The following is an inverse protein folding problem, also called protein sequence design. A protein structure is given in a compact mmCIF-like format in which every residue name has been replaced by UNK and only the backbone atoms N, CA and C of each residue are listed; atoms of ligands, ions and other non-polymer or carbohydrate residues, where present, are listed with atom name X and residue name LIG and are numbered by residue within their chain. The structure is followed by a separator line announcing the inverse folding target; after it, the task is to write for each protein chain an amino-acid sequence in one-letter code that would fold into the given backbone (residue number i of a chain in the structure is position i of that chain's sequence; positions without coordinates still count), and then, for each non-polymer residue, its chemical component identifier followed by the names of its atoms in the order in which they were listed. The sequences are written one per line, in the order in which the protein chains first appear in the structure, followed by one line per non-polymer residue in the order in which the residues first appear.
data_IF_508678799255
#
_entry.id   IF_508678799255
#
_cell.length_a   1.000
_cell.length_b   1.000
_cell.length_c   1.000
_cell.angle_alpha   90.00
_cell.angle_beta   90.00
_cell.angle_gamma   90.00
#
_symmetry.space_group_name_H-M   'P 1'
#
loop_
_entity.id
_entity.type
_entity.pdbx_description
1 polymer ?
#
# COMPACT_ATOMS: atom_id res chain seq x y z
N UNK A 1 27.52 26.02 -47.95
CA UNK A 1 26.05 25.90 -46.97
C UNK A 1 25.92 24.60 -47.43
N UNK A 2 26.02 23.32 -46.39
CA UNK A 2 24.75 22.41 -46.78
C UNK A 2 24.74 22.19 -45.03
N UNK A 3 23.47 22.20 -45.10
CA UNK A 3 22.46 21.99 -43.93
C UNK A 3 22.86 20.64 -43.83
N UNK A 4 23.23 20.40 -42.26
CA UNK A 4 23.13 18.93 -41.75
C UNK A 4 21.88 18.60 -41.46
N UNK A 5 20.88 18.14 -42.56
CA UNK A 5 19.71 17.87 -43.13
C UNK A 5 19.75 15.63 -42.24
N UNK A 6 20.68 15.56 -41.68
CA UNK A 6 21.34 14.06 -41.17
C UNK A 6 21.14 14.09 -39.99
N UNK A 7 20.68 14.39 -39.24
CA UNK A 7 20.42 14.41 -37.25
C UNK A 7 18.98 14.45 -37.51
N UNK A 8 18.19 14.22 -38.10
CA UNK A 8 16.37 14.34 -38.21
C UNK A 8 15.40 12.86 -37.99
N UNK A 9 16.30 12.48 -38.64
CA UNK A 9 15.36 10.67 -38.79
C UNK A 9 15.69 9.65 -37.38
N UNK A 10 15.93 10.15 -36.08
CA UNK A 10 15.61 9.15 -34.61
C UNK A 10 14.58 10.32 -33.80
N UNK A 11 14.16 10.54 -34.20
CA UNK A 11 13.10 10.68 -32.96
C UNK A 11 11.75 9.79 -33.54
N UNK A 12 11.96 8.19 -32.49
CA UNK A 12 10.56 7.96 -32.22
C UNK A 12 10.71 7.90 -30.99
N UNK A 13 10.27 9.06 -30.56
CA UNK A 13 9.69 9.49 -28.82
C UNK A 13 8.53 9.45 -28.75
N UNK A 14 8.19 9.69 -27.48
CA UNK A 14 6.73 9.70 -26.61
C UNK A 14 5.52 8.29 -27.04
N UNK A 15 5.84 7.54 -27.68
CA UNK A 15 4.63 6.26 -27.77
C UNK A 15 4.55 4.94 -26.85
N UNK A 16 6.01 4.79 -26.89
CA UNK A 16 6.75 3.70 -26.08
C UNK A 16 7.17 4.16 -24.37
N UNK A 17 6.97 5.75 -24.31
CA UNK A 17 6.37 6.41 -22.79
C UNK A 17 5.62 6.54 -22.72
N UNK A 18 3.77 6.45 -23.20
CA UNK A 18 2.84 7.14 -22.79
C UNK A 18 2.50 5.21 -22.38
N UNK A 19 2.89 4.19 -22.95
CA UNK A 19 2.43 2.80 -22.41
C UNK A 19 3.14 2.69 -21.39
N UNK A 20 4.76 2.92 -21.03
CA UNK A 20 5.12 2.87 -19.97
C UNK A 20 4.37 3.32 -18.15
N UNK A 21 4.35 5.16 -18.75
CA UNK A 21 3.90 5.75 -17.74
C UNK A 21 2.27 5.02 -17.59
N UNK A 22 1.27 4.67 -18.46
CA UNK A 22 0.04 4.05 -18.21
C UNK A 22 0.14 2.59 -17.29
N UNK A 23 1.28 1.68 -17.74
CA UNK A 23 1.86 1.07 -16.80
C UNK A 23 2.02 1.43 -15.52
N UNK A 24 2.69 2.71 -15.65
CA UNK A 24 3.29 2.73 -14.35
C UNK A 24 2.07 3.37 -13.21
N UNK A 25 1.06 3.94 -13.70
CA UNK A 25 -0.01 4.17 -13.00
C UNK A 25 -0.94 3.23 -13.11
N UNK A 26 -1.31 2.60 -13.49
CA UNK A 26 -1.96 0.88 -13.74
C UNK A 26 -1.11 0.32 -11.88
N UNK A 27 0.19 0.56 -11.86
CA UNK A 27 0.78 -0.29 -10.88
C UNK A 27 0.69 0.74 -9.20
N UNK A 28 0.47 1.59 -9.59
CA UNK A 28 0.20 2.99 -8.50
C UNK A 28 -1.07 2.84 -7.67
N UNK A 29 -2.01 2.67 -8.92
CA UNK A 29 -3.78 2.73 -8.44
C UNK A 29 -3.68 1.24 -7.55
N UNK A 30 -3.06 -0.11 -8.11
CA UNK A 30 -3.04 -1.07 -7.52
C UNK A 30 -2.92 -1.60 -6.16
N UNK A 31 -1.46 -0.51 -6.15
CA UNK A 31 -0.60 -0.83 -5.09
C UNK A 31 -1.52 -0.13 -3.86
N UNK A 32 -2.19 1.15 -4.52
CA UNK A 32 -3.54 2.26 -3.29
C UNK A 32 -4.65 1.10 -2.98
N UNK A 33 -5.27 0.47 -4.27
CA UNK A 33 -6.12 -0.67 -4.26
C UNK A 33 -5.80 -1.68 -2.64
N UNK A 34 -4.53 -2.26 -2.72
CA UNK A 34 -3.92 -2.92 -1.51
C UNK A 34 -3.94 -2.49 -0.49
N UNK A 35 -3.22 -0.89 -0.53
CA UNK A 35 -3.19 -0.27 0.77
C UNK A 35 -4.67 -0.18 1.65
N UNK A 36 -6.02 0.24 0.74
CA UNK A 36 -7.13 0.40 1.44
C UNK A 36 -7.61 -0.73 2.11
N UNK A 37 -7.53 -1.91 1.14
CA UNK A 37 -8.26 -3.30 1.49
C UNK A 37 -7.63 -3.94 3.09
N UNK A 38 -6.10 -3.58 3.17
CA UNK A 38 -5.64 -3.87 3.69
C UNK A 38 -5.64 -3.57 5.18
N UNK A 39 -6.11 -1.72 5.06
CA UNK A 39 -6.43 -1.05 6.46
C UNK A 39 -7.77 -1.32 6.79
N UNK A 40 -8.64 -1.57 6.38
CA UNK A 40 -10.23 -1.89 5.89
C UNK A 40 -9.91 -3.23 7.16
N UNK A 41 -9.60 -4.45 6.70
CA UNK A 41 -8.82 -5.67 7.59
C UNK A 41 -8.15 -5.19 8.67
N UNK A 42 -7.59 -4.59 8.57
CA UNK A 42 -6.68 -4.60 10.13
C UNK A 42 -7.80 -3.77 11.30
N UNK A 43 -8.51 -2.79 10.90
CA UNK A 43 -9.86 -1.76 11.65
C UNK A 43 -11.03 -3.08 11.44
N UNK A 44 -11.27 -3.89 11.12
CA UNK A 44 -12.30 -5.01 10.89
C UNK A 44 -12.24 -6.19 12.53
N UNK A 45 -10.29 -6.50 12.07
CA UNK A 45 -10.28 -7.40 13.25
C UNK A 45 -9.79 -6.77 14.55
N UNK A 46 -9.48 -5.45 14.61
CA UNK A 46 -8.89 -4.89 15.97
C UNK A 46 -10.66 -4.99 16.08
N UNK A 47 -11.77 -4.12 15.63
CA UNK A 47 -12.84 -4.05 15.94
C UNK A 47 -13.78 -4.87 16.43
N UNK A 48 -13.09 -6.38 16.11
CA UNK A 48 -13.73 -7.73 16.35
C UNK A 48 -12.93 -8.02 17.95
N UNK A 49 -11.88 -7.95 17.96
CA UNK A 49 -11.11 -8.42 19.14
C UNK A 49 -11.91 -7.25 20.11
N UNK A 50 -12.10 -5.62 19.78
CA UNK A 50 -12.16 -4.58 20.63
C UNK A 50 -13.86 -4.99 21.67
N UNK A 51 -14.49 -5.15 20.60
CA UNK A 51 -15.83 -6.02 20.96
C UNK A 51 -16.12 -7.00 22.10
N UNK A 52 -15.18 -8.46 21.55
CA UNK A 52 -14.47 -9.81 22.49
C UNK A 52 -14.17 -8.77 24.07
N UNK A 53 -13.10 -7.70 24.10
CA UNK A 53 -12.76 -7.58 24.99
C UNK A 53 -13.88 -6.65 26.08
N UNK A 54 -14.79 -5.95 25.17
CA UNK A 54 -15.93 -5.08 25.93
C UNK A 54 -17.10 -5.85 26.51
N UNK A 55 -17.24 -7.06 26.01
CA UNK A 55 -17.91 -8.28 26.20
C UNK A 55 -17.40 -9.03 27.13
N UNK A 56 -16.33 -9.48 27.17
CA UNK A 56 -15.79 -9.86 28.55
C UNK A 56 -15.27 -9.25 29.97
N UNK A 57 -15.62 -7.60 29.33
CA UNK A 57 -15.35 -6.54 30.96
C UNK A 57 -16.99 -6.29 31.13
N UNK A 58 -18.21 -6.75 30.49
CA UNK A 58 -19.65 -6.71 30.93
C UNK A 58 -19.56 -8.25 31.69
N UNK A 59 -18.78 -9.33 31.28
CA UNK A 59 -19.33 -10.26 31.96
C UNK A 59 -18.36 -10.57 32.68
N UNK A 60 -18.84 -10.46 34.70
CA UNK A 60 -17.67 -10.50 35.47
C UNK A 60 -17.38 -12.31 35.77
N UNK A 61 -17.80 -12.94 35.00
CA UNK A 61 -17.27 -13.99 34.93
C UNK A 61 -15.99 -14.66 33.78
N UNK A 62 -15.83 -13.76 33.20
CA UNK A 62 -15.22 -13.56 31.45
C UNK A 62 -13.68 -14.62 32.04
N UNK A 63 -13.64 -15.45 31.14
CA UNK A 63 -12.20 -16.52 31.39
C UNK A 63 -10.97 -15.72 31.31
N UNK A 64 -9.75 -15.56 31.92
CA UNK A 64 -8.61 -14.87 31.50
C UNK A 64 -7.99 -15.23 30.19
N UNK A 65 -8.48 -16.41 29.92
CA UNK A 65 -7.73 -17.18 28.66
C UNK A 65 -8.52 -16.70 27.21
N UNK A 66 -9.37 -16.18 27.46
CA UNK A 66 -10.39 -15.12 26.16
C UNK A 66 -10.17 -13.67 26.29
N UNK A 67 -10.25 -13.23 27.40
CA UNK A 67 -9.61 -11.64 27.78
C UNK A 67 -8.01 -12.01 26.62
N UNK A 68 -6.95 -12.58 27.44
CA UNK A 68 -5.98 -12.59 26.53
C UNK A 68 -5.41 -12.90 25.48
N UNK A 69 -6.62 -14.27 24.37
CA UNK A 69 -6.61 -13.96 23.33
C UNK A 69 -6.79 -13.36 22.13
N UNK A 70 -7.97 -12.18 23.12
CA UNK A 70 -8.57 -11.56 22.34
C UNK A 70 -7.39 -9.95 22.30
N UNK A 71 -6.70 -9.82 23.43
CA UNK A 71 -5.60 -8.95 23.42
C UNK A 71 -4.54 -9.28 22.12
N UNK A 72 -4.25 -10.42 22.48
CA UNK A 72 -3.36 -10.95 21.38
C UNK A 72 -3.67 -10.83 19.69
N UNK A 73 -4.83 -10.92 19.31
CA UNK A 73 -5.48 -10.84 18.14
C UNK A 73 -5.43 -8.86 18.04
N UNK A 74 -6.00 -8.59 18.90
CA UNK A 74 -6.05 -6.83 18.73
C UNK A 74 -3.96 -6.68 18.18
N UNK A 75 -3.34 -7.23 18.97
CA UNK A 75 -1.77 -6.55 18.61
C UNK A 75 -1.25 -7.08 17.80
N UNK A 76 -1.74 -8.55 17.02
CA UNK A 76 -1.40 -9.28 16.20
C UNK A 76 -2.05 -8.17 14.63
N UNK A 77 -3.46 -7.55 14.83
CA UNK A 77 -3.69 -6.86 13.89
C UNK A 77 -3.01 -5.81 14.21
N UNK A 78 -2.98 -4.63 14.57
CA UNK A 78 -1.72 -3.64 14.83
C UNK A 78 -0.38 -4.55 14.40
N UNK A 79 0.13 -5.15 14.63
CA UNK A 79 1.35 -5.55 14.20
C UNK A 79 1.52 -5.60 12.86
N UNK A 80 0.65 -6.15 12.72
CA UNK A 80 1.10 -6.84 11.12
C UNK A 80 0.32 -6.04 10.23
N UNK A 81 -0.76 -4.50 10.86
CA UNK A 81 -0.62 -3.62 9.70
C UNK A 81 -0.06 -2.52 9.46
N UNK A 82 1.13 -2.03 10.53
CA UNK A 82 2.52 -1.22 10.23
C UNK A 82 3.38 -2.08 9.35
N UNK A 83 3.22 -3.78 9.85
CA UNK A 83 4.57 -4.43 8.66
C UNK A 83 3.90 -4.06 7.27
N UNK A 84 3.19 -4.43 6.84
CA UNK A 84 2.44 -4.70 5.64
C UNK A 84 2.28 -2.68 5.22
N UNK A 85 2.05 -2.22 6.43
CA UNK A 85 2.29 -0.49 5.20
C UNK A 85 3.28 -0.21 4.93
N UNK A 86 4.05 -0.61 5.98
CA UNK A 86 5.64 -0.25 5.90
C UNK A 86 6.17 -0.82 4.35
N UNK A 87 5.84 -2.21 4.19
CA UNK A 87 5.80 -3.12 2.72
C UNK A 87 5.73 -2.55 1.68
N UNK A 88 4.22 -1.68 1.59
CA UNK A 88 3.47 -1.12 0.99
C UNK A 88 4.25 0.06 0.34
N UNK A 89 4.75 0.89 1.43
CA UNK A 89 5.54 2.33 0.95
C UNK A 89 7.14 1.57 0.15
N UNK A 90 7.02 0.82 0.89
CA UNK A 90 8.58 0.65 0.41
C UNK A 90 8.15 -0.22 -1.54
N UNK A 91 7.25 -0.48 -1.57
CA UNK A 91 7.08 -0.78 -3.36
C UNK A 91 6.62 0.54 -3.71
N UNK A 92 6.24 1.27 -3.12
CA UNK A 92 5.64 2.73 -3.75
C UNK A 92 7.09 3.59 -4.30
N UNK A 93 8.23 3.52 -3.39
CA UNK A 93 9.47 3.91 -3.59
C UNK A 93 9.90 3.28 -4.61
N UNK A 94 9.96 1.96 -4.65
CA UNK A 94 10.23 1.23 -5.45
C UNK A 94 9.81 1.28 -7.15
N UNK A 95 8.48 2.21 -7.24
CA UNK A 95 7.72 2.49 -8.35
C UNK A 95 9.31 3.02 -9.07
N UNK A 96 9.86 3.71 -10.22
CA UNK A 96 10.49 4.68 -11.27
C UNK A 96 9.62 5.80 -10.58
N UNK A 97 10.27 6.65 -9.88
CA UNK A 97 9.51 8.13 -10.28
C UNK A 97 9.98 9.15 -11.30
N UNK A 98 9.05 9.42 -11.60
CA UNK A 98 9.46 10.48 -12.17
C UNK A 98 9.89 12.19 -11.90
N UNK A 99 11.32 12.07 -11.63
CA UNK A 99 12.25 12.94 -11.79
C UNK A 99 12.91 13.34 -13.38
N UNK A 100 12.40 13.92 -14.37
CA UNK A 100 12.53 14.21 -15.34
C UNK A 100 12.25 15.51 -14.98
N UNK A 101 12.78 16.38 -13.96
CA UNK A 101 12.90 18.05 -14.30
C UNK A 101 14.48 18.52 -14.57
N UNK A 102 14.85 19.14 -15.78
CA UNK A 102 15.70 19.83 -15.90
C UNK A 102 15.43 21.39 -14.92
N UNK A 103 16.30 21.98 -14.22
CA UNK A 103 16.76 22.64 -13.85
C UNK A 103 18.19 23.23 -13.46
#
# INVERSE_FOLDING_TARGET
MQKDEATLARRKPIQTNEASAVARRGRAERLEAVRIAIRELVVEISQAADVELLDLMADEVGSLARHRAAQEARTWAATAGVTLETGLMQLDRALPNREGSPQ
#
